data_IF_078524369312
#
_entry.id   IF_078524369312
#
_cell.length_a   1.000
_cell.length_b   1.000
_cell.length_c   1.000
_cell.angle_alpha   90.00
_cell.angle_beta   90.00
_cell.angle_gamma   90.00
#
_symmetry.space_group_name_H-M   'P 1'
#
loop_
_entity.id
_entity.type
_entity.pdbx_description
1 polymer ?
#
# COMPACT_ATOMS: atom_id res chain seq x y z
N UNK A 1 -9.48 10.55 15.75
CA UNK A 1 -10.09 10.59 14.49
C UNK A 1 -10.19 9.38 13.80
N UNK A 2 -11.24 8.75 12.93
CA UNK A 2 -11.02 7.80 11.77
C UNK A 2 -10.07 7.79 10.72
N UNK A 3 -9.20 7.12 10.64
CA UNK A 3 -8.51 6.43 9.26
C UNK A 3 -8.95 6.14 8.80
N UNK A 4 -8.86 5.78 7.37
CA UNK A 4 -8.82 4.61 6.32
C UNK A 4 -7.34 5.14 5.42
N UNK A 5 -6.85 4.39 4.96
CA UNK A 5 -5.34 4.39 4.45
C UNK A 5 -6.11 3.22 2.88
N UNK A 6 -5.97 3.84 1.78
CA UNK A 6 -6.05 2.99 0.61
C UNK A 6 -4.72 2.94 0.20
N UNK A 7 -4.17 2.01 0.07
CA UNK A 7 -2.83 1.47 -0.44
C UNK A 7 -2.94 0.73 -2.01
N UNK A 8 -2.36 1.73 -2.87
CA UNK A 8 -2.32 0.97 -4.43
C UNK A 8 -1.34 0.47 -4.60
N UNK A 9 -1.28 -1.12 -4.44
CA UNK A 9 0.74 -1.69 -5.26
C UNK A 9 0.15 -2.65 -5.95
N UNK A 10 0.91 -2.93 -6.84
CA UNK A 10 0.64 -4.47 -7.69
C UNK A 10 -0.55 -4.46 -8.71
N UNK A 11 -0.86 -3.48 -8.61
CA UNK A 11 -2.82 -3.47 -9.36
C UNK A 11 -3.52 -3.66 -8.48
N UNK A 12 -3.42 -3.80 -7.28
CA UNK A 12 -4.34 -4.10 -6.09
C UNK A 12 -4.67 -2.80 -5.10
N UNK A 13 -5.53 -2.71 -4.51
CA UNK A 13 -6.25 -1.82 -3.64
C UNK A 13 -6.44 -2.35 -2.07
N UNK A 14 -5.91 -2.52 -0.85
CA UNK A 14 -5.58 -2.57 0.07
C UNK A 14 -6.24 -1.65 1.01
N UNK A 15 -7.49 -2.18 1.84
CA UNK A 15 -7.93 -1.17 2.97
C UNK A 15 -8.12 -1.35 4.22
N UNK A 16 -7.01 -0.42 4.73
CA UNK A 16 -6.71 -0.55 6.25
C UNK A 16 -7.67 0.41 6.57
N UNK A 17 -8.04 0.09 8.19
CA UNK A 17 -8.52 0.91 9.37
C UNK A 17 -7.96 0.99 10.30
N UNK A 18 -8.28 2.18 11.01
CA UNK A 18 -7.66 2.63 12.04
C UNK A 18 -7.99 3.97 12.61
N UNK A 19 -7.59 4.54 13.72
CA UNK A 19 -7.33 5.86 14.48
C UNK A 19 -6.13 6.79 13.95
N UNK A 20 -6.40 7.88 13.30
CA UNK A 20 -5.32 8.46 13.10
C UNK A 20 -4.84 9.17 14.71
N UNK A 21 -3.44 8.62 14.81
CA UNK A 21 -2.81 9.34 16.02
C UNK A 21 -1.97 10.78 16.58
N UNK A 22 -2.25 11.34 14.96
CA UNK A 22 -1.49 12.39 15.39
C UNK A 22 -2.92 14.15 15.28
N UNK A 23 -2.24 15.35 15.50
CA UNK A 23 -2.74 16.35 15.07
C UNK A 23 -3.06 16.69 13.90
N UNK A 24 -1.72 16.55 12.78
CA UNK A 24 -1.95 16.89 11.73
C UNK A 24 -2.21 15.88 11.06
N UNK A 25 -2.22 16.20 9.53
CA UNK A 25 -2.52 14.77 8.33
C UNK A 25 -1.67 15.57 7.26
N UNK A 26 -1.07 14.09 6.56
CA UNK A 26 0.23 14.39 5.71
C UNK A 26 -0.57 15.14 4.22
N UNK A 27 0.32 15.78 3.52
CA UNK A 27 -0.16 16.61 2.16
C UNK A 27 0.60 15.45 1.13
N UNK A 28 -0.44 15.52 -0.08
CA UNK A 28 0.07 14.93 -1.13
C UNK A 28 1.67 14.92 -1.15
N UNK A 29 2.17 13.85 -1.92
CA UNK A 29 3.83 14.09 -2.26
C UNK A 29 4.23 13.28 -0.81
N UNK A 30 3.80 13.85 0.56
CA UNK A 30 4.85 13.10 1.42
C UNK A 30 5.05 11.36 1.58
N UNK A 31 6.15 11.18 2.26
CA UNK A 31 6.44 9.78 2.73
C UNK A 31 4.87 9.61 3.66
N UNK A 32 4.85 8.40 3.84
CA UNK A 32 4.10 7.82 5.15
C UNK A 32 4.23 6.58 5.40
N UNK A 33 5.32 6.66 6.52
CA UNK A 33 5.83 5.25 6.78
C UNK A 33 4.27 4.03 7.57
N UNK A 34 4.01 3.10 7.34
CA UNK A 34 2.75 2.69 7.07
C UNK A 34 3.08 1.32 8.49
N UNK A 35 4.09 1.11 8.29
CA UNK A 35 4.74 -0.13 9.46
C UNK A 35 4.78 0.31 10.77
N UNK A 36 5.04 1.44 11.16
CA UNK A 36 4.59 1.91 12.25
C UNK A 36 3.16 2.26 12.38
N UNK A 37 2.26 2.52 11.73
CA UNK A 37 0.86 2.29 12.36
C UNK A 37 0.53 1.29 12.33
N UNK A 38 1.08 -0.05 11.83
CA UNK A 38 0.18 -1.51 12.36
C UNK A 38 1.11 -1.72 13.84
N UNK A 39 2.69 -1.59 13.59
CA UNK A 39 3.04 -2.09 14.73
C UNK A 39 2.48 -1.50 16.10
N UNK A 40 2.34 -0.15 15.82
CA UNK A 40 1.28 0.79 17.08
C UNK A 40 0.40 0.35 17.33
N UNK A 41 -0.56 -0.35 16.48
CA UNK A 41 -2.07 -0.96 16.38
C UNK A 41 -2.90 0.31 16.11
N UNK A 42 -2.38 1.45 15.57
CA UNK A 42 -3.27 2.71 15.18
C UNK A 42 -3.77 2.40 13.69
N UNK A 43 -3.38 1.05 13.40
CA UNK A 43 -4.07 0.75 11.63
C UNK A 43 -4.27 -0.77 11.71
N UNK A 44 -5.38 -1.79 11.37
CA UNK A 44 -5.61 -2.68 11.29
C UNK A 44 -5.69 -2.97 10.04
N UNK A 45 -4.28 -3.79 9.31
CA UNK A 45 -3.89 -4.61 7.93
C UNK A 45 -5.17 -5.83 8.10
N UNK A 46 -6.34 -5.47 7.22
CA UNK A 46 -7.14 -6.40 6.78
C UNK A 46 -7.16 -7.96 6.27
N UNK A 47 -5.36 -7.93 5.76
CA UNK A 47 -5.34 -9.06 4.95
C UNK A 47 -4.21 -9.50 5.54
N UNK A 48 -4.13 -11.13 5.68
CA UNK A 48 -2.69 -11.82 6.23
C UNK A 48 -1.77 -11.11 4.57
N UNK A 49 -0.49 -11.02 5.44
CA UNK A 49 0.61 -11.27 4.17
C UNK A 49 0.59 -11.80 2.95
N UNK A 50 0.01 -11.03 2.41
CA UNK A 50 -0.39 -11.48 0.62
C UNK A 50 1.46 -11.54 -0.04
N UNK A 51 1.58 -12.75 -0.84
CA UNK A 51 2.76 -12.78 -1.50
C UNK A 51 2.56 -12.09 -3.37
N UNK A 52 2.86 -11.30 -4.07
CA UNK A 52 2.84 -10.99 -5.39
C UNK A 52 4.13 -12.13 -6.06
N UNK A 53 3.63 -12.61 -6.98
CA UNK A 53 4.64 -13.10 -8.08
C UNK A 53 4.98 -11.98 -9.34
N UNK A 54 5.96 -11.92 -9.88
CA UNK A 54 6.46 -11.42 -11.15
C UNK A 54 5.44 -12.18 -12.16
N UNK A 55 5.29 -12.09 -13.42
CA UNK A 55 4.74 -12.35 -14.17
C UNK A 55 5.64 -13.30 -15.04
N UNK A 56 5.68 -14.71 -15.13
CA UNK A 56 6.02 -15.53 -16.06
C UNK A 56 7.08 -14.93 -17.37
N UNK A 57 6.80 -13.97 -17.89
CA UNK A 57 8.02 -13.63 -18.72
C UNK A 57 8.06 -11.89 -18.48
N UNK A 58 9.11 -11.82 -19.17
CA UNK A 58 9.99 -10.31 -18.37
C UNK A 58 10.54 -10.11 -17.40
N UNK A 59 10.54 -8.66 -17.10
CA UNK A 59 11.32 -8.18 -15.79
C UNK A 59 11.85 -8.69 -15.04
N UNK A 60 10.50 -9.60 -14.54
CA UNK A 60 10.16 -9.70 -12.77
C UNK A 60 9.95 -10.71 -12.41
N UNK A 61 10.19 -11.89 -13.66
CA UNK A 61 10.40 -13.52 -13.82
C UNK A 61 10.94 -13.94 -12.42
N UNK A 62 9.90 -14.66 -11.76
CA UNK A 62 10.85 -15.34 -10.66
C UNK A 62 11.07 -14.65 -9.70
N UNK A 63 10.72 -13.21 -9.51
CA UNK A 63 10.81 -12.33 -8.08
C UNK A 63 9.47 -12.72 -7.44
N UNK A 64 9.32 -13.26 -6.20
CA UNK A 64 8.18 -12.89 -5.10
C UNK A 64 8.61 -11.67 -4.16
N UNK A 65 7.86 -11.32 -3.73
CA UNK A 65 7.63 -9.78 -2.74
C UNK A 65 6.54 -10.14 -1.70
N UNK A 66 6.74 -10.30 -0.52
CA UNK A 66 5.61 -9.94 0.47
C UNK A 66 5.04 -8.49 0.52
N UNK A 67 3.74 -8.55 0.80
CA UNK A 67 3.48 -7.11 1.49
C UNK A 67 4.01 -6.64 2.92
N UNK A 68 4.40 -7.66 3.64
CA UNK A 68 4.83 -7.56 5.06
C UNK A 68 6.13 -6.70 4.47
N UNK A 69 7.47 -7.60 3.68
CA UNK A 69 8.30 -7.56 2.88
C UNK A 69 8.54 -5.73 2.24
N UNK A 70 7.12 -5.30 2.21
CA UNK A 70 7.55 -4.35 1.41
C UNK A 70 7.66 -2.99 1.71
N UNK A 71 6.13 -3.16 3.06
CA UNK A 71 5.80 -2.29 3.87
C UNK A 71 7.04 -1.94 4.93
N UNK A 72 7.71 -3.25 5.45
CA UNK A 72 8.98 -3.35 6.61
C UNK A 72 10.26 -2.44 5.94
N UNK A 73 9.97 -1.51 4.71
CA UNK A 73 10.72 -0.59 4.02
C UNK A 73 10.41 0.76 4.17
N UNK A 74 10.49 1.45 5.11
CA UNK A 74 9.73 2.71 5.43
C UNK A 74 9.79 3.94 4.18
N UNK A 75 10.44 3.79 3.22
CA UNK A 75 10.70 4.74 2.57
C UNK A 75 9.96 4.75 1.68
N UNK A 76 8.52 3.90 0.84
CA UNK A 76 8.23 3.35 -0.04
C UNK A 76 6.82 4.11 -0.44
N UNK A 77 6.00 4.24 0.26
CA UNK A 77 5.03 4.50 0.77
C UNK A 77 4.62 5.79 0.47
N UNK A 78 4.30 6.79 -0.60
CA UNK A 78 4.09 8.34 -1.01
C UNK A 78 2.42 8.77 -0.69
N UNK A 79 2.24 9.23 0.01
CA UNK A 79 0.91 9.70 -0.41
C UNK A 79 0.59 10.56 -1.64
N UNK A 80 -1.11 9.93 -2.01
CA UNK A 80 -1.28 10.35 -3.11
C UNK A 80 -2.31 11.62 -2.75
N UNK A 81 -3.52 11.41 -1.98
CA UNK A 81 -4.53 12.09 -1.64
C UNK A 81 -4.73 11.88 -0.42
N UNK A 82 -5.33 12.87 0.51
CA UNK A 82 -5.93 13.30 1.52
C UNK A 82 -7.42 14.09 0.96
N UNK A 83 -8.60 13.14 2.03
CA UNK A 83 -9.88 13.20 1.44
C UNK A 83 -10.38 13.40 3.32
N UNK A 84 -11.07 14.71 3.80
CA UNK A 84 -11.53 14.69 4.53
C UNK A 84 -13.16 13.95 4.47
N UNK A 85 -13.72 12.97 4.99
CA UNK A 85 -14.95 12.41 5.39
C UNK A 85 -15.71 12.94 6.78
N UNK A 86 -17.18 12.69 6.32
CA UNK A 86 -17.93 13.29 7.86
C UNK A 86 -17.53 12.39 9.01
N UNK A 87 -16.36 11.30 9.16
CA UNK A 87 -16.08 10.28 9.85
C UNK A 87 -14.82 10.54 10.39
N UNK A 88 -14.15 11.19 9.44
CA UNK A 88 -12.37 11.08 9.57
C UNK A 88 -12.03 11.41 8.43
N UNK A 89 -10.74 10.83 8.08
CA UNK A 89 -9.69 10.87 6.84
C UNK A 89 -9.75 9.62 6.11
N UNK A 90 -9.38 9.82 4.67
CA UNK A 90 -9.10 8.82 3.61
C UNK A 90 -7.64 9.24 2.86
N UNK A 91 -6.52 8.21 3.45
CA UNK A 91 -5.22 8.94 2.52
C UNK A 91 -5.31 7.36 1.67
N UNK A 92 -5.21 8.29 0.46
CA UNK A 92 -4.41 6.78 -0.54
C UNK A 92 -2.96 7.51 -0.45
N UNK A 93 -2.70 6.01 -0.90
CA UNK A 93 -0.67 6.11 -0.59
C UNK A 93 -0.24 5.01 -1.85
N UNK A 94 0.52 5.13 -2.49
CA UNK A 94 1.17 3.81 -3.19
C UNK A 94 2.71 3.96 -3.24
N UNK A 95 3.15 2.93 -4.05
CA UNK A 95 4.95 3.22 -3.96
C UNK A 95 4.94 2.93 -5.81
N UNK A 96 6.04 3.43 -5.87
CA UNK A 96 6.65 3.24 -7.45
C UNK A 96 7.24 1.82 -7.66
N UNK A 97 7.64 1.25 -6.42
CA UNK A 97 8.00 -0.06 -7.25
C UNK A 97 6.84 -1.14 -7.29
N UNK A 98 7.38 -2.00 -8.27
CA UNK A 98 6.60 -2.99 -8.49
C UNK A 98 4.74 -2.46 -8.94
N UNK A 99 5.05 -1.68 -10.02
CA UNK A 99 3.93 -0.83 -10.69
C UNK A 99 3.50 -1.10 -12.15
N UNK A 100 4.54 -1.53 -12.49
CA UNK A 100 5.01 -1.43 -14.26
C UNK A 100 3.59 -2.61 -14.97
N UNK A 101 3.42 -2.23 -16.25
CA UNK A 101 2.03 -2.99 -16.85
C UNK A 101 2.88 -2.90 -18.12
N UNK A 102 2.76 -4.13 -18.83
CA UNK A 102 3.36 -4.93 -19.91
C UNK A 102 2.56 -3.60 -21.45
N UNK A 103 2.72 -4.07 -22.86
CA UNK A 103 2.88 -3.50 -23.55
C UNK A 103 1.15 -3.08 -23.64
N UNK A 104 -0.03 -4.05 -23.05
CA UNK A 104 -0.90 -3.76 -23.77
C UNK A 104 -1.60 -3.68 -22.40
N UNK A 105 -1.09 -2.73 -20.73
CA UNK A 105 -1.80 -2.12 -19.89
C UNK A 105 -2.12 -3.21 -18.78
N UNK A 106 -1.75 -4.76 -18.79
CA UNK A 106 -2.02 -5.65 -17.87
C UNK A 106 -0.45 -5.45 -16.72
N UNK A 107 -1.37 -5.65 -15.76
CA UNK A 107 -0.14 -5.53 -14.29
C UNK A 107 1.01 -6.55 -14.35
N UNK A 108 2.86 -6.88 -14.44
CA UNK A 108 3.13 -7.22 -14.48
C UNK A 108 3.40 -8.51 -13.19
N UNK A 109 2.06 -8.31 -12.43
CA UNK A 109 2.63 -8.89 -11.10
C UNK A 109 0.86 -9.72 -10.97
N UNK A 110 0.95 -10.72 -10.53
CA UNK A 110 0.09 -11.32 -9.87
C UNK A 110 -0.30 -11.69 -8.33
N UNK A 111 -1.38 -11.50 -7.51
CA UNK A 111 -1.44 -12.08 -5.92
C UNK A 111 -1.25 -13.42 -6.18
N UNK A 112 -1.00 -14.08 -5.08
CA UNK A 112 -0.57 -15.66 -4.93
C UNK A 112 -1.92 -15.66 -3.55
N UNK A 113 -2.68 -16.47 -4.54
CA UNK A 113 -3.84 -17.22 -3.35
C UNK A 113 -3.16 -18.26 -3.13
N UNK A 114 -3.47 -18.77 -2.03
CA UNK A 114 -2.67 -20.53 -1.47
C UNK A 114 -4.07 -21.38 -1.37
#
# INVERSE_FOLDING_TARGET
>A
MEVRVLFCWAGNVYNWRGTWPFSCVPSPGDTLGIQSFIEEGHIKADEEDVVFKGSNIGRYRGLEVSLEKLLSNEYNTKVVSVNWTGKGIEIEITTDIYQQRDGIGSNLWEEKIE
#
